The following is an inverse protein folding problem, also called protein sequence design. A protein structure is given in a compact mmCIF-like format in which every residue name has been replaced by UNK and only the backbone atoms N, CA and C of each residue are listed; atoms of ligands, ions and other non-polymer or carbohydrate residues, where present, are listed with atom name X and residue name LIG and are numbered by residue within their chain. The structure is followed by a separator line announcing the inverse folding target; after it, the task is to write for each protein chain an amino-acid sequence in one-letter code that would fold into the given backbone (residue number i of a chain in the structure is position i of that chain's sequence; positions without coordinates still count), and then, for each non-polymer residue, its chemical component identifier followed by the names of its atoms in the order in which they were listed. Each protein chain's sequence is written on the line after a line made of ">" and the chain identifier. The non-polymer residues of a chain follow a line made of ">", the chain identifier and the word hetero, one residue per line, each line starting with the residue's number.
data_IF_627039049652
#
_entry.id   IF_627039049652
#
_cell.length_a   1.000
_cell.length_b   1.000
_cell.length_c   1.000
_cell.angle_alpha   90.00
_cell.angle_beta   90.00
_cell.angle_gamma   90.00
#
_symmetry.space_group_name_H-M   'P 1'
#
loop_
_entity.id
_entity.type
_entity.pdbx_description
1 polymer ?
#
# COMPACT_ATOMS: atom_id res chain seq x y z
N UNK A 1 -93.40 -19.96 -11.90
CA UNK A 1 -93.13 -18.61 -12.79
C UNK A 1 -91.61 -19.25 -12.67
N UNK A 2 -90.70 -19.90 -13.21
CA UNK A 2 -90.01 -19.73 -13.88
C UNK A 2 -89.19 -18.65 -14.30
N UNK A 3 -87.83 -18.40 -14.22
CA UNK A 3 -86.67 -17.91 -14.62
C UNK A 3 -86.45 -16.31 -14.80
N UNK A 4 -85.30 -15.83 -14.02
CA UNK A 4 -84.04 -15.33 -14.46
C UNK A 4 -82.91 -14.55 -13.57
N UNK A 5 -81.49 -15.08 -13.27
CA UNK A 5 -80.36 -14.88 -13.77
C UNK A 5 -80.28 -13.29 -13.71
N UNK A 6 -79.14 -13.36 -13.41
CA UNK A 6 -77.84 -11.98 -13.72
C UNK A 6 -77.24 -11.30 -12.52
N UNK A 7 -76.49 -11.35 -12.04
CA UNK A 7 -75.10 -11.29 -12.68
C UNK A 7 -73.38 -11.31 -11.54
N UNK A 8 -72.72 -11.80 -11.86
CA UNK A 8 -71.67 -11.61 -10.85
C UNK A 8 -70.69 -10.35 -11.69
N UNK A 9 -70.18 -9.87 -10.86
CA UNK A 9 -68.94 -8.63 -11.23
C UNK A 9 -68.06 -8.76 -10.39
N UNK A 10 -66.83 -10.17 -10.96
CA UNK A 10 -65.91 -10.48 -10.41
C UNK A 10 -64.85 -9.44 -11.11
N UNK A 11 -64.43 -8.67 -9.97
CA UNK A 11 -63.38 -7.63 -10.17
C UNK A 11 -62.12 -8.71 -10.34
N UNK A 12 -61.44 -8.93 -11.54
CA UNK A 12 -60.22 -9.24 -11.94
C UNK A 12 -58.99 -8.50 -11.08
N UNK A 13 -58.43 -8.80 -10.20
CA UNK A 13 -57.20 -8.47 -9.66
C UNK A 13 -55.70 -8.49 -10.88
N UNK A 14 -55.21 -6.86 -11.04
CA UNK A 14 -54.38 -7.06 -12.05
C UNK A 14 -53.23 -7.93 -11.69
N UNK A 15 -52.53 -8.96 -12.44
CA UNK A 15 -51.65 -9.77 -12.42
C UNK A 15 -50.08 -8.71 -12.00
N UNK A 16 -49.26 -8.76 -10.67
CA UNK A 16 -48.08 -8.30 -10.21
C UNK A 16 -47.23 -8.98 -11.54
N UNK A 17 -45.90 -8.09 -12.26
CA UNK A 17 -45.12 -8.53 -13.10
C UNK A 17 -44.34 -9.35 -12.52
N UNK A 18 -44.12 -10.93 -12.75
CA UNK A 18 -43.19 -11.82 -12.01
C UNK A 18 -41.24 -10.87 -11.95
N UNK A 19 -40.85 -10.41 -11.07
CA UNK A 19 -39.63 -10.20 -11.17
C UNK A 19 -38.50 -11.72 -11.36
N UNK A 20 -37.97 -11.13 -12.42
CA UNK A 20 -37.00 -11.98 -13.13
C UNK A 20 -35.98 -12.21 -11.91
N UNK A 21 -35.37 -13.39 -11.35
CA UNK A 21 -34.46 -13.23 -10.63
C UNK A 21 -33.25 -12.90 -11.01
N UNK A 22 -32.23 -11.47 -10.96
CA UNK A 22 -31.23 -11.53 -11.76
C UNK A 22 -30.04 -12.51 -10.81
N UNK A 23 -29.52 -12.81 -11.72
CA UNK A 23 -28.40 -14.23 -11.76
C UNK A 23 -27.34 -13.64 -12.41
N UNK A 24 -27.33 -12.21 -11.59
CA UNK A 24 -26.01 -11.59 -12.24
C UNK A 24 -25.04 -11.93 -10.63
N UNK A 25 -24.40 -12.83 -10.55
CA UNK A 25 -22.96 -12.73 -9.50
C UNK A 25 -21.94 -12.10 -10.34
N UNK A 26 -21.84 -10.77 -10.79
CA UNK A 26 -20.89 -10.12 -11.20
C UNK A 26 -19.58 -10.79 -10.48
N UNK A 27 -18.93 -11.68 -9.91
CA UNK A 27 -17.39 -11.97 -9.38
C UNK A 27 -16.94 -10.54 -9.71
N UNK A 28 -16.95 -9.69 -9.03
CA UNK A 28 -15.71 -8.49 -8.85
C UNK A 28 -14.83 -9.46 -8.15
N UNK A 29 -13.93 -9.89 -9.16
CA UNK A 29 -12.24 -10.16 -9.02
C UNK A 29 -11.88 -9.49 -7.28
N UNK A 30 -11.73 -9.86 -6.51
CA UNK A 30 -11.03 -9.02 -5.32
C UNK A 30 -9.54 -8.79 -5.82
N UNK A 31 -9.31 -7.59 -6.60
CA UNK A 31 -7.93 -7.65 -6.61
C UNK A 31 -7.63 -7.41 -5.39
N UNK A 32 -6.84 -8.31 -4.97
CA UNK A 32 -6.08 -8.40 -3.70
C UNK A 32 -5.25 -7.06 -3.35
N UNK A 33 -5.59 -5.80 -2.29
CA UNK A 33 -4.66 -5.08 -2.03
C UNK A 33 -3.30 -5.14 -1.63
N UNK A 34 -2.01 -4.69 -2.61
CA UNK A 34 -0.93 -5.00 -2.05
C UNK A 34 -0.31 -4.10 -1.06
N UNK A 35 -0.55 -4.69 0.22
CA UNK A 35 0.15 -3.58 1.34
C UNK A 35 1.53 -3.67 1.58
N UNK A 36 2.41 -4.85 0.88
CA UNK A 36 3.53 -4.58 1.25
C UNK A 36 5.06 -4.95 0.07
N UNK A 37 5.95 -4.22 0.33
CA UNK A 37 7.05 -3.69 -1.10
C UNK A 37 8.11 -4.10 -0.38
N UNK A 38 9.08 -4.61 -1.22
CA UNK A 38 10.38 -5.29 -1.21
C UNK A 38 11.33 -3.77 -1.38
N UNK A 39 12.46 -3.86 -0.92
CA UNK A 39 13.30 -2.73 -1.26
C UNK A 39 14.82 -3.35 -1.03
N UNK A 40 15.68 -2.70 -1.70
CA UNK A 40 17.03 -3.29 -1.34
C UNK A 40 17.92 -1.87 -1.19
N UNK A 41 18.46 -1.83 -0.16
CA UNK A 41 19.64 -0.32 -0.08
C UNK A 41 20.65 -0.44 -0.45
N UNK A 42 20.81 0.68 -1.13
CA UNK A 42 22.31 0.88 -1.81
C UNK A 42 23.62 0.55 -1.38
N UNK A 43 23.34 0.65 0.13
CA UNK A 43 24.55 0.45 0.73
C UNK A 43 24.41 -1.01 1.97
N UNK A 44 23.30 -0.64 2.68
CA UNK A 44 22.85 -2.00 3.44
C UNK A 44 23.53 -1.03 5.03
N UNK A 45 22.85 -1.75 5.72
CA UNK A 45 22.74 -1.59 7.15
C UNK A 45 23.82 -2.58 7.78
N UNK A 46 24.59 -2.42 8.38
CA UNK A 46 25.79 -2.97 9.06
C UNK A 46 25.69 -3.50 10.84
N UNK A 47 25.20 -4.52 11.03
CA UNK A 47 24.67 -4.94 12.31
C UNK A 47 26.43 -5.20 13.59
N UNK A 48 26.23 -4.78 14.56
CA UNK A 48 27.44 -5.04 15.73
C UNK A 48 28.69 -6.21 15.78
N UNK A 49 27.46 -7.41 14.78
CA UNK A 49 28.25 -8.40 14.20
C UNK A 49 29.05 -8.60 12.93
N UNK A 50 29.05 -7.44 12.42
CA UNK A 50 29.62 -7.23 10.79
C UNK A 50 28.62 -7.58 9.80
N UNK A 51 27.38 -8.10 9.78
CA UNK A 51 26.34 -8.52 9.16
C UNK A 51 26.39 -7.37 8.27
N UNK A 52 25.68 -7.50 6.79
CA UNK A 52 25.11 -6.90 5.96
C UNK A 52 24.06 -6.74 5.80
N UNK A 53 22.81 -5.82 6.15
CA UNK A 53 21.43 -5.86 5.29
C UNK A 53 21.41 -5.08 4.67
N UNK A 54 20.77 -5.75 3.60
CA UNK A 54 20.41 -5.11 2.32
C UNK A 54 19.02 -5.23 1.90
N UNK A 55 18.36 -6.25 2.02
CA UNK A 55 16.65 -6.32 1.23
C UNK A 55 15.78 -6.37 2.88
N UNK A 56 14.97 -6.09 2.07
CA UNK A 56 13.44 -5.54 3.49
C UNK A 56 12.76 -5.45 2.87
N UNK A 57 11.44 -5.32 3.57
CA UNK A 57 10.07 -4.86 3.05
C UNK A 57 9.30 -4.13 4.08
N UNK A 58 8.74 -2.97 3.63
CA UNK A 58 7.79 -2.05 4.03
C UNK A 58 6.67 -1.99 3.38
N UNK A 59 5.51 -1.91 4.72
CA UNK A 59 4.28 -2.09 4.06
C UNK A 59 3.90 -0.46 4.10
N UNK A 60 2.34 -0.74 3.22
CA UNK A 60 1.57 0.97 3.92
C UNK A 60 1.41 1.02 4.69
N UNK A 61 1.73 2.09 5.10
CA UNK A 61 1.69 3.38 6.60
C UNK A 61 -0.03 3.56 6.78
N UNK A 62 -0.31 3.34 7.89
CA UNK A 62 -1.96 3.40 8.21
C UNK A 62 -1.69 4.85 8.89
N UNK A 63 -3.03 5.28 8.75
CA UNK A 63 -3.50 6.88 9.77
C UNK A 63 -2.49 6.99 10.72
N UNK A 64 -2.54 5.88 12.02
CA UNK A 64 -1.98 5.68 13.29
C UNK A 64 -0.55 5.70 13.16
N UNK A 65 0.30 5.19 12.37
CA UNK A 65 1.87 5.57 11.85
C UNK A 65 2.46 6.80 11.29
N UNK A 66 1.51 8.09 10.79
CA UNK A 66 1.61 9.12 10.36
C UNK A 66 1.10 9.77 11.73
N UNK A 67 0.38 9.50 12.66
CA UNK A 67 -0.15 10.35 13.90
C UNK A 67 0.94 10.35 15.04
N UNK A 68 0.95 9.04 15.51
CA UNK A 68 1.83 8.70 16.75
C UNK A 68 3.25 9.60 17.27
N UNK A 69 4.14 9.25 15.88
CA UNK A 69 5.19 9.95 15.74
C UNK A 69 5.28 11.53 16.18
N UNK A 70 4.06 12.06 16.22
CA UNK A 70 3.75 13.81 16.51
C UNK A 70 3.73 13.98 18.46
N UNK A 71 3.55 12.14 18.81
CA UNK A 71 3.77 12.13 20.74
C UNK A 71 5.22 12.18 21.28
N UNK A 72 5.52 11.64 20.12
CA UNK A 72 6.87 11.09 20.59
C UNK A 72 7.97 12.20 21.17
N UNK A 73 8.44 12.66 22.67
CA UNK A 73 9.41 13.49 22.82
C UNK A 73 10.34 13.89 22.34
N UNK A 74 10.93 12.78 21.74
CA UNK A 74 12.22 13.55 20.51
C UNK A 74 12.00 14.33 19.52
N UNK A 75 10.87 13.38 19.09
CA UNK A 75 9.88 14.58 18.06
C UNK A 75 9.68 15.93 17.90
N UNK A 76 9.15 16.06 19.33
CA UNK A 76 8.80 16.95 19.91
C UNK A 76 9.83 18.39 20.25
N UNK A 77 10.91 17.62 20.82
CA UNK A 77 12.38 18.41 20.52
C UNK A 77 13.11 18.30 19.37
N UNK A 78 12.93 17.57 18.51
CA UNK A 78 13.26 17.77 17.04
C UNK A 78 12.41 16.90 16.15
N UNK A 79 11.81 17.60 15.43
CA UNK A 79 11.11 16.94 14.21
C UNK A 79 11.82 16.33 13.28
N UNK A 80 13.23 16.28 13.28
CA UNK A 80 13.91 15.80 12.37
C UNK A 80 13.74 14.12 12.62
N UNK A 81 13.72 13.65 13.82
CA UNK A 81 13.25 12.56 14.43
C UNK A 81 12.00 11.86 13.87
N UNK A 82 11.38 12.68 13.29
CA UNK A 82 9.68 11.57 12.76
C UNK A 82 10.08 10.68 11.36
N UNK A 83 11.00 11.01 10.73
CA UNK A 83 11.70 9.98 9.72
C UNK A 83 12.00 8.69 10.38
N UNK A 84 12.63 8.82 11.37
CA UNK A 84 13.36 7.79 11.79
C UNK A 84 12.39 6.73 12.95
N UNK A 85 11.10 7.78 13.28
CA UNK A 85 10.02 6.64 14.02
C UNK A 85 9.07 6.74 13.54
N UNK A 86 8.93 6.99 12.25
CA UNK A 86 8.05 6.53 11.25
C UNK A 86 8.23 5.41 10.72
N UNK A 87 9.80 5.35 9.81
CA UNK A 87 10.58 3.93 9.43
C UNK A 87 10.89 2.95 9.84
N UNK A 88 10.69 3.08 11.18
CA UNK A 88 10.84 2.11 12.31
C UNK A 88 9.35 1.43 12.28
N UNK A 89 8.39 2.08 12.14
CA UNK A 89 7.38 1.33 12.12
C UNK A 89 6.85 0.51 11.19
N UNK A 90 6.67 0.76 9.76
CA UNK A 90 6.70 0.21 8.65
C UNK A 90 7.48 -0.32 8.39
N UNK A 91 9.09 -0.22 8.21
CA UNK A 91 9.77 -1.58 7.62
C UNK A 91 9.28 -2.93 8.80
N UNK A 92 9.22 -4.04 8.14
CA UNK A 92 8.64 -4.99 8.39
C UNK A 92 9.78 -6.17 8.55
N UNK A 93 11.24 -6.07 7.67
CA UNK A 93 11.66 -6.77 7.64
C UNK A 93 12.54 -6.11 7.12
N UNK A 94 14.26 -6.71 7.60
CA UNK A 94 15.36 -6.16 6.79
C UNK A 94 16.84 -7.24 7.57
N UNK A 95 16.70 -8.24 6.33
CA UNK A 95 17.60 -9.11 5.99
C UNK A 95 17.47 -10.14 7.12
N UNK A 96 18.03 -10.27 8.03
CA UNK A 96 18.23 -11.40 9.38
C UNK A 96 17.86 -10.74 10.67
N UNK A 97 17.23 -9.13 10.74
CA UNK A 97 17.17 -8.83 12.50
C UNK A 97 16.07 -9.33 12.33
N UNK A 98 15.90 -9.44 14.21
CA UNK A 98 14.93 -9.35 14.78
C UNK A 98 13.98 -8.56 14.85
N UNK A 99 14.11 -7.49 14.97
CA UNK A 99 13.09 -6.48 15.01
C UNK A 99 14.08 -4.98 13.99
N UNK A 100 13.48 -4.20 13.49
CA UNK A 100 13.99 -2.69 12.94
C UNK A 100 13.49 -1.56 14.20
N UNK A 101 14.16 -1.14 14.91
CA UNK A 101 13.77 0.07 15.78
C UNK A 101 14.22 1.16 15.36
N UNK A 102 13.73 2.42 16.15
CA UNK A 102 14.80 3.66 15.34
C UNK A 102 16.60 3.75 15.94
N UNK A 103 17.04 2.60 16.62
CA UNK A 103 18.36 2.40 16.81
C UNK A 103 18.72 2.04 15.29
N UNK A 104 18.36 0.91 14.69
CA UNK A 104 18.89 0.48 13.59
C UNK A 104 18.62 1.77 12.38
N UNK A 105 17.52 2.55 12.66
CA UNK A 105 17.55 3.60 11.40
C UNK A 105 18.15 4.62 11.80
N UNK A 106 18.61 4.46 12.78
CA UNK A 106 19.90 6.30 13.48
C UNK A 106 21.41 5.74 12.85
N UNK A 107 21.44 4.39 13.06
CA UNK A 107 22.92 3.91 13.08
C UNK A 107 22.94 3.25 11.15
N UNK A 108 21.97 3.48 10.34
CA UNK A 108 22.14 3.13 8.72
C UNK A 108 22.66 5.08 8.04
N UNK A 109 23.49 4.50 6.74
CA UNK A 109 24.32 5.60 6.34
C UNK A 109 23.16 7.08 5.82
N UNK A 110 23.20 7.75 5.57
CA UNK A 110 22.88 9.02 5.33
C UNK A 110 21.73 8.74 4.24
N UNK A 111 22.53 8.27 3.50
CA UNK A 111 21.79 7.69 1.70
C UNK A 111 21.14 6.46 1.89
N UNK A 112 21.05 5.57 2.66
CA UNK A 112 20.17 4.72 2.76
C UNK A 112 18.80 4.78 3.44
N UNK A 113 18.94 5.96 4.46
CA UNK A 113 18.03 7.04 4.98
C UNK A 113 16.80 7.87 4.12
N UNK A 114 17.62 8.05 3.10
CA UNK A 114 17.48 9.19 2.22
C UNK A 114 16.73 8.24 1.21
N UNK A 115 17.21 6.77 1.06
CA UNK A 115 16.49 6.25 -0.09
C UNK A 115 15.39 5.69 0.58
N UNK A 116 15.16 5.54 1.91
CA UNK A 116 13.96 4.78 2.90
C UNK A 116 12.61 5.72 2.26
N UNK A 117 13.38 7.06 2.80
CA UNK A 117 12.21 8.51 2.76
C UNK A 117 11.57 8.38 1.40
N UNK A 118 12.23 7.79 0.52
CA UNK A 118 11.96 8.27 -0.68
C UNK A 118 10.81 6.93 -1.06
N UNK A 119 11.27 6.20 -0.88
CA UNK A 119 10.77 4.95 -1.24
C UNK A 119 9.14 4.33 -0.05
N UNK A 120 8.92 5.20 0.75
CA UNK A 120 8.04 5.61 1.93
C UNK A 120 6.79 6.01 1.40
N UNK A 121 7.58 7.57 0.91
CA UNK A 121 6.65 8.12 -0.18
C UNK A 121 5.81 8.11 -1.12
N UNK A 122 6.50 7.42 -1.99
CA UNK A 122 6.20 6.91 -3.31
C UNK A 122 5.44 5.47 -3.15
N UNK A 123 5.29 4.65 -2.53
CA UNK A 123 4.58 3.28 -2.02
C UNK A 123 2.99 3.91 -1.06
N UNK A 124 3.06 5.18 -0.44
CA UNK A 124 1.92 5.22 0.24
C UNK A 124 1.32 6.74 -0.33
N UNK A 125 1.87 7.24 -1.32
CA UNK A 125 1.05 8.46 -2.37
C UNK A 125 0.62 7.53 -3.78
N UNK A 126 1.47 6.67 -4.29
CA UNK A 126 1.30 6.22 -5.89
C UNK A 126 0.52 4.83 -5.44
N UNK A 127 0.50 4.38 -4.60
CA UNK A 127 0.46 2.83 -4.39
C UNK A 127 1.27 1.48 -5.01
N UNK A 128 2.25 2.12 -5.96
CA UNK A 128 3.14 0.77 -6.60
C UNK A 128 4.64 1.40 -6.29
N UNK A 129 5.97 0.94 -6.88
CA UNK A 129 7.22 1.29 -6.72
C UNK A 129 8.09 1.41 -7.84
N UNK A 130 7.04 1.73 -9.02
CA UNK A 130 7.55 2.17 -10.36
C UNK A 130 7.98 4.65 -10.26
N UNK A 131 8.84 4.53 -10.34
CA UNK A 131 9.16 5.98 -10.43
C UNK A 131 8.90 6.17 -12.29
N UNK A 132 8.40 7.38 -12.09
CA UNK A 132 8.77 8.01 -13.97
C UNK A 132 9.65 9.11 -13.66
N UNK A 133 11.22 8.41 -14.34
CA UNK A 133 12.26 9.42 -14.34
C UNK A 133 12.36 10.12 -15.64
N UNK A 134 12.93 11.28 -15.35
CA UNK A 134 13.12 11.91 -17.05
C UNK A 134 14.74 12.04 -16.73
N UNK A 135 15.45 11.76 -17.80
CA UNK A 135 16.75 12.05 -18.10
C UNK A 135 17.17 13.31 -18.55
N UNK A 136 17.52 14.58 -17.59
CA UNK A 136 18.04 15.39 -17.59
C UNK A 136 18.79 15.85 -18.95
N UNK A 137 19.25 14.98 -19.48
CA UNK A 137 19.89 15.35 -20.52
C UNK A 137 19.81 15.34 -21.87
N UNK A 138 18.52 14.08 -22.01
CA UNK A 138 18.01 13.43 -23.79
C UNK A 138 16.49 14.11 -23.23
N UNK A 139 15.91 14.20 -22.08
CA UNK A 139 14.52 14.83 -22.10
C UNK A 139 13.68 13.05 -21.70
N UNK A 140 14.33 11.87 -22.41
CA UNK A 140 13.39 10.84 -22.58
C UNK A 140 13.16 10.14 -20.49
N UNK A 141 11.55 9.94 -20.97
CA UNK A 141 10.99 9.51 -19.73
C UNK A 141 11.07 7.92 -19.85
N UNK A 142 11.37 7.50 -18.69
CA UNK A 142 11.14 5.87 -18.35
C UNK A 142 10.58 5.81 -16.92
N UNK A 143 10.40 4.81 -16.88
CA UNK A 143 10.03 3.77 -15.30
C UNK A 143 10.63 2.78 -14.98
N UNK A 144 11.08 3.49 -13.56
CA UNK A 144 11.94 2.29 -13.35
C UNK A 144 11.27 1.46 -11.94
N UNK A 145 11.68 0.67 -11.67
CA UNK A 145 11.07 -0.24 -10.48
C UNK A 145 12.27 -0.20 -9.49
N UNK A 146 11.73 0.66 -8.32
CA UNK A 146 12.73 0.64 -7.30
C UNK A 146 12.78 -0.44 -6.28
N UNK A 147 11.84 -1.76 -6.15
CA UNK A 147 11.54 -3.12 -5.71
C UNK A 147 13.06 -3.73 -5.98
N UNK A 148 13.92 -3.20 -6.53
CA UNK A 148 15.30 -3.92 -6.74
C UNK A 148 15.08 -5.16 -7.93
N UNK A 149 14.74 -4.65 -9.38
CA UNK A 149 15.22 -5.55 -10.67
C UNK A 149 16.29 -4.79 -11.06
N UNK A 150 17.38 -5.87 -11.44
CA UNK A 150 18.18 -5.18 -12.49
C UNK A 150 17.21 -4.56 -13.60
N UNK A 151 18.12 -3.31 -13.62
CA UNK A 151 17.76 -2.92 -14.99
C UNK A 151 18.14 -3.64 -16.43
N UNK A 152 17.68 -3.92 -17.46
CA UNK A 152 18.50 -4.50 -18.76
C UNK A 152 19.37 -4.76 -18.94
N UNK A 153 19.33 -6.22 -19.21
CA UNK A 153 20.05 -7.09 -20.50
C UNK A 153 19.26 -6.22 -21.76
N UNK A 154 20.00 -6.10 -22.62
CA UNK A 154 19.83 -6.32 -24.17
C UNK A 154 21.15 -6.16 -24.74
#
# INVERSE_FOLDING_TARGET
>A
MLRARGGGTGLAEPAAPATDPVTGRDGAERVALRTEFDFELPRGFVDAEGVTHRHGTMRLATARDELLPLYDARVQENAAFTTVVLLSRVITSLGTLARVDSNVIENMFASDVAFLQDFYRRINAEGHTRAAVSCPQCQHRFTIDLAGGRLGES
#
